data_IF_004151212897
#
_entry.id   IF_004151212897
#
_cell.length_a   1.000
_cell.length_b   1.000
_cell.length_c   1.000
_cell.angle_alpha   90.00
_cell.angle_beta   90.00
_cell.angle_gamma   90.00
#
_symmetry.space_group_name_H-M   'P 1'
#
loop_
_entity.id
_entity.type
_entity.pdbx_description
1 polymer ?
#
# COMPACT_ATOMS: atom_id res chain seq x y z
N UNK A 1 19.95 -20.49 -20.09
CA UNK A 1 20.31 -21.20 -19.21
C UNK A 1 18.55 -20.64 -17.73
N UNK A 2 17.82 -21.49 -17.33
CA UNK A 2 17.04 -21.16 -16.29
C UNK A 2 17.78 -21.24 -14.76
N UNK A 3 17.69 -19.84 -14.17
CA UNK A 3 18.37 -19.73 -13.04
C UNK A 3 17.29 -20.52 -11.60
N UNK A 4 17.71 -21.25 -11.81
CA UNK A 4 17.24 -22.52 -10.63
C UNK A 4 17.22 -21.18 -9.40
N UNK A 5 15.74 -20.92 -8.50
CA UNK A 5 15.76 -19.92 -7.66
C UNK A 5 16.76 -20.73 -6.47
N UNK A 6 17.58 -19.77 -5.81
CA UNK A 6 18.42 -20.45 -4.47
C UNK A 6 17.48 -20.08 -2.93
N UNK A 7 15.92 -19.83 -3.32
CA UNK A 7 14.91 -20.09 -2.03
C UNK A 7 14.69 -21.60 -1.89
N UNK A 8 15.05 -22.10 -0.78
CA UNK A 8 14.40 -22.92 -0.10
C UNK A 8 12.77 -22.88 -0.18
N UNK A 9 12.12 -24.22 -0.82
CA UNK A 9 10.55 -23.94 -1.32
C UNK A 9 9.99 -23.82 0.13
N UNK A 10 10.30 -24.26 1.12
CA UNK A 10 9.95 -24.66 2.52
C UNK A 10 9.98 -23.21 3.26
N UNK A 11 10.77 -22.65 3.14
CA UNK A 11 10.83 -21.25 3.73
C UNK A 11 10.15 -20.35 3.33
N UNK A 12 9.09 -19.69 3.83
CA UNK A 12 7.65 -18.87 2.92
C UNK A 12 8.62 -17.08 3.34
N UNK A 13 8.51 -16.37 2.85
CA UNK A 13 9.30 -15.20 2.94
C UNK A 13 8.24 -14.45 2.54
N UNK A 14 8.25 -12.83 2.74
CA UNK A 14 7.46 -11.71 2.49
C UNK A 14 7.71 -11.17 1.44
N UNK A 15 7.13 -10.84 0.40
CA UNK A 15 7.89 -9.93 -0.96
C UNK A 15 7.68 -9.12 -0.87
N UNK A 16 8.32 -7.86 -1.80
CA UNK A 16 7.89 -6.34 -2.34
C UNK A 16 7.88 -6.61 -3.47
N UNK A 17 7.03 -5.98 -3.64
CA UNK A 17 5.78 -6.02 -5.25
C UNK A 17 5.90 -4.38 -5.83
N UNK A 18 6.18 -3.92 -6.55
CA UNK A 18 6.02 -2.87 -7.13
C UNK A 18 5.70 -2.79 -8.39
N UNK A 19 4.20 -2.40 -8.83
CA UNK A 19 3.38 -2.12 -9.70
C UNK A 19 3.78 -0.76 -10.13
N UNK A 20 4.42 -0.78 -11.08
CA UNK A 20 4.70 0.63 -11.46
C UNK A 20 4.82 0.64 -13.10
N UNK A 21 5.15 2.04 -13.93
CA UNK A 21 4.83 2.26 -15.33
C UNK A 21 3.36 2.71 -15.49
N UNK A 22 3.15 3.61 -16.97
CA UNK A 22 2.41 4.64 -17.36
C UNK A 22 1.08 4.00 -17.75
N UNK A 23 1.00 2.49 -17.60
CA UNK A 23 0.24 2.01 -18.21
C UNK A 23 -1.15 1.23 -17.63
N UNK A 24 -2.32 1.36 -17.70
CA UNK A 24 -3.21 1.14 -16.82
C UNK A 24 -3.16 -0.27 -15.81
N UNK A 25 -3.36 -0.67 -14.62
CA UNK A 25 -3.37 -2.04 -14.12
C UNK A 25 -2.95 -1.99 -12.48
N UNK A 26 -1.98 -1.07 -12.60
CA UNK A 26 -1.14 -1.10 -10.94
C UNK A 26 -2.22 -1.26 -9.93
N UNK A 27 -2.94 -0.05 -9.49
CA UNK A 27 -3.93 -0.92 -8.31
C UNK A 27 -4.47 -1.17 -8.45
N UNK A 28 -5.08 -2.13 -10.12
CA UNK A 28 -6.25 -2.93 -9.94
C UNK A 28 -5.35 -4.76 -9.82
N UNK A 29 -4.33 -4.73 -10.06
CA UNK A 29 -3.01 -5.90 -9.84
C UNK A 29 -2.85 -5.80 -8.35
N UNK A 30 -2.55 -4.59 -7.50
CA UNK A 30 -2.55 -4.66 -6.46
C UNK A 30 -3.96 -5.33 -5.30
N UNK A 31 -4.98 -5.03 -6.04
CA UNK A 31 -6.17 -5.37 -5.14
C UNK A 31 -6.74 -6.77 -5.55
N UNK A 32 -6.04 -7.16 -6.44
CA UNK A 32 -6.26 -8.29 -6.88
C UNK A 32 -6.03 -9.77 -6.49
N UNK A 33 -4.11 -9.32 -5.76
CA UNK A 33 -3.91 -9.96 -4.67
C UNK A 33 -4.16 -9.69 -3.44
N UNK A 34 -4.45 -8.90 -2.87
CA UNK A 34 -5.43 -8.44 -1.57
C UNK A 34 -6.39 -9.41 -1.67
N UNK A 35 -7.13 -9.28 -2.86
CA UNK A 35 -8.69 -10.37 -2.69
C UNK A 35 -8.32 -12.07 -2.74
N UNK A 36 -7.37 -12.23 -3.54
CA UNK A 36 -6.43 -13.57 -3.53
C UNK A 36 -6.25 -13.65 -1.97
N UNK A 37 -5.83 -12.83 -1.28
CA UNK A 37 -4.76 -13.28 0.28
C UNK A 37 -6.29 -13.38 0.92
N UNK A 38 -6.94 -11.99 0.54
CA UNK A 38 -8.05 -12.56 1.67
C UNK A 38 -9.01 -13.63 1.45
N UNK A 39 -9.59 -14.24 0.42
CA UNK A 39 -9.66 -15.73 0.04
C UNK A 39 -8.92 -16.63 0.29
N UNK A 40 -7.97 -16.50 1.16
CA UNK A 40 -7.00 -17.69 1.30
C UNK A 40 -6.83 -17.25 3.29
N UNK A 41 -8.03 -16.21 3.46
CA UNK A 41 -8.02 -15.60 5.12
C UNK A 41 -6.99 -14.87 5.65
N UNK A 42 -5.95 -14.55 4.48
CA UNK A 42 -4.92 -13.72 5.30
C UNK A 42 -5.04 -11.95 5.62
N UNK A 43 -4.58 -11.40 6.44
CA UNK A 43 -5.26 -10.18 6.52
C UNK A 43 -4.38 -9.34 5.82
N UNK A 44 -5.05 -8.47 5.25
CA UNK A 44 -4.62 -7.22 4.39
C UNK A 44 -5.26 -5.95 4.92
N UNK A 45 -4.27 -5.22 4.82
CA UNK A 45 -4.40 -3.71 5.23
C UNK A 45 -3.66 -2.86 3.74
N UNK A 46 -4.93 -2.11 3.03
CA UNK A 46 -4.69 -0.88 2.59
C UNK A 46 -4.83 0.67 2.32
N UNK A 47 -3.46 1.13 2.43
CA UNK A 47 -3.87 2.62 2.73
C UNK A 47 -3.53 3.03 1.45
N UNK A 48 -4.52 3.74 0.74
CA UNK A 48 -4.56 4.95 -0.71
C UNK A 48 -3.98 6.32 0.06
N UNK A 49 -2.98 6.57 -0.40
CA UNK A 49 -2.46 8.13 -0.38
C UNK A 49 -3.06 9.30 -1.39
N UNK A 50 -3.14 10.12 -1.35
CA UNK A 50 -3.99 11.20 -1.89
C UNK A 50 -5.24 10.92 -2.73
N UNK A 51 -6.11 10.02 -1.94
CA UNK A 51 -7.35 9.92 -2.46
C UNK A 51 -8.32 10.35 -0.58
N UNK A 52 -8.87 11.29 -1.49
CA UNK A 52 -10.19 12.28 -1.10
C UNK A 52 -10.94 11.14 -0.47
N UNK A 53 -12.67 11.37 -0.83
CA UNK A 53 -13.81 11.02 -0.05
C UNK A 53 -14.34 10.02 -1.12
N UNK A 54 -13.13 10.05 -2.37
CA UNK A 54 -13.91 9.11 -3.55
C UNK A 54 -14.48 7.59 -3.88
N UNK A 55 -15.54 7.55 -3.52
CA UNK A 55 -16.32 6.14 -3.65
C UNK A 55 -15.82 5.17 -4.77
N UNK A 56 -15.26 4.24 -4.59
CA UNK A 56 -14.10 3.86 -5.59
C UNK A 56 -15.27 2.63 -5.76
N UNK A 57 -15.53 1.54 -6.38
CA UNK A 57 -15.95 0.28 -6.41
C UNK A 57 -15.55 -1.00 -5.96
N UNK A 58 -13.92 -0.49 -5.90
CA UNK A 58 -13.14 -1.42 -5.58
C UNK A 58 -12.94 -1.50 -3.68
N UNK A 59 -13.54 -0.52 -2.72
CA UNK A 59 -13.70 0.13 -1.58
C UNK A 59 -14.89 -0.72 -1.02
N UNK A 60 -16.05 -0.57 -2.10
CA UNK A 60 -17.24 -1.38 -1.79
C UNK A 60 -17.16 -2.55 -1.43
N UNK A 61 -16.46 -3.08 -2.47
CA UNK A 61 -16.00 -4.73 -2.63
C UNK A 61 -15.12 -5.17 -1.37
N UNK A 62 -14.46 -4.28 -1.12
CA UNK A 62 -13.30 -4.54 0.05
C UNK A 62 -13.92 -4.52 1.55
N UNK A 63 -15.31 -4.17 1.46
CA UNK A 63 -16.14 -3.64 2.79
C UNK A 63 -16.61 -4.97 3.15
N UNK A 64 -17.27 -5.54 2.54
CA UNK A 64 -17.61 -7.16 1.88
C UNK A 64 -16.39 -7.92 2.67
N UNK A 65 -15.43 -8.12 2.94
CA UNK A 65 -14.32 -9.24 2.66
C UNK A 65 -13.95 -8.67 4.19
N UNK A 66 -14.39 -7.80 5.13
CA UNK A 66 -13.79 -7.96 6.57
C UNK A 66 -14.53 -8.94 7.19
N UNK A 67 -13.73 -9.40 7.99
CA UNK A 67 -12.32 -8.36 8.91
C UNK A 67 -11.26 -9.14 7.80
N UNK A 68 -11.08 -9.30 7.00
CA UNK A 68 -9.74 -9.73 6.30
C UNK A 68 -9.24 -8.65 5.75
N UNK A 69 -9.85 -7.59 4.99
CA UNK A 69 -9.25 -6.67 4.59
C UNK A 69 -10.16 -5.37 5.26
N UNK A 70 -8.91 -4.36 5.98
CA UNK A 70 -8.80 -3.14 6.29
C UNK A 70 -8.56 -1.93 4.96
N UNK A 71 -9.61 -1.35 4.76
CA UNK A 71 -8.90 -0.15 3.70
C UNK A 71 -9.37 1.39 4.23
N UNK A 72 -7.82 2.27 4.42
CA UNK A 72 -7.55 3.60 4.80
C UNK A 72 -7.45 4.40 3.79
N UNK A 73 -8.41 4.98 2.88
CA UNK A 73 -8.33 6.25 2.16
C UNK A 73 -7.87 7.47 3.31
N UNK A 74 -6.66 7.85 2.80
CA UNK A 74 -6.20 9.41 3.33
C UNK A 74 -5.36 9.71 2.04
N UNK A 75 -6.18 11.29 2.21
CA UNK A 75 -5.94 12.77 1.13
C UNK A 75 -6.70 13.21 1.46
N UNK A 76 -6.69 14.53 1.15
CA UNK A 76 -7.71 15.48 0.57
C UNK A 76 -8.23 15.54 -0.88
N UNK A 77 -7.65 14.59 -1.58
CA UNK A 77 -7.89 15.18 -3.49
C UNK A 77 -6.64 14.53 -4.00
N UNK A 78 -6.38 14.66 -5.31
CA UNK A 78 -4.85 14.92 -5.61
C UNK A 78 -4.71 16.42 -5.57
N UNK A 79 -3.30 16.49 -6.18
CA UNK A 79 -2.33 18.13 -5.58
C UNK A 79 -2.71 18.82 -6.81
N UNK A 80 -3.74 18.58 -7.32
CA UNK A 80 -4.40 19.59 -8.72
C UNK A 80 -6.13 20.20 -8.08
N UNK A 81 -6.36 18.91 -6.64
CA UNK A 81 -7.43 19.99 -6.07
C UNK A 81 -7.23 20.28 -4.94
N UNK A 82 -5.77 20.89 -4.19
CA UNK A 82 -5.43 21.32 -3.16
C UNK A 82 -4.70 22.28 -3.57
N UNK A 83 -4.66 23.65 -3.10
CA UNK A 83 -3.74 24.76 -3.00
C UNK A 83 -2.92 24.84 -1.64
N UNK A 84 -2.80 23.94 -1.25
CA UNK A 84 -2.09 23.86 0.07
C UNK A 84 -1.13 22.64 0.45
N UNK A 85 -0.09 22.81 -0.10
CA UNK A 85 1.07 21.66 0.07
C UNK A 85 1.15 21.24 1.55
N UNK A 86 1.55 21.92 2.35
CA UNK A 86 1.88 22.25 3.79
C UNK A 86 0.76 21.16 4.17
N UNK A 87 -0.04 20.96 3.78
CA UNK A 87 -1.63 20.36 4.35
C UNK A 87 -1.35 18.59 3.80
N UNK A 88 -0.95 18.63 2.36
CA UNK A 88 -0.62 17.50 1.83
C UNK A 88 0.35 17.01 2.44
N UNK A 89 1.37 17.58 2.78
CA UNK A 89 2.57 16.88 3.44
C UNK A 89 2.40 16.08 4.73
N UNK A 90 1.42 16.85 5.95
CA UNK A 90 0.90 16.37 6.94
C UNK A 90 0.17 15.39 6.59
N UNK A 91 -0.59 15.37 5.75
CA UNK A 91 -1.72 14.09 5.42
C UNK A 91 -1.02 12.84 5.00
N UNK A 92 0.16 12.80 3.88
CA UNK A 92 0.98 12.40 3.62
C UNK A 92 1.66 11.62 4.63
N UNK A 93 2.19 12.45 5.70
CA UNK A 93 2.90 11.83 6.95
C UNK A 93 1.90 11.32 7.68
N UNK A 94 1.22 11.70 7.71
CA UNK A 94 -0.06 10.96 9.24
C UNK A 94 -0.19 9.53 8.11
N UNK A 95 -0.21 9.58 7.44
CA UNK A 95 -0.82 8.02 6.62
C UNK A 95 0.32 7.40 6.47
N UNK A 96 1.55 7.48 6.18
CA UNK A 96 2.76 6.96 6.55
C UNK A 96 3.09 6.68 7.76
N UNK A 97 2.25 7.21 9.00
CA UNK A 97 3.10 6.74 10.50
C UNK A 97 1.78 5.42 10.50
N UNK A 98 0.35 5.56 10.03
CA UNK A 98 -0.45 4.49 10.55
C UNK A 98 0.03 3.12 9.25
N UNK A 99 0.62 3.74 8.07
CA UNK A 99 1.43 2.43 7.27
C UNK A 99 2.54 1.64 8.64
N UNK A 100 3.16 2.60 8.86
CA UNK A 100 4.60 1.49 9.72
C UNK A 100 4.09 1.42 10.72
N UNK A 101 3.01 1.42 11.54
CA UNK A 101 2.06 0.94 12.75
C UNK A 101 1.86 -0.46 12.31
N UNK A 102 0.85 -0.31 11.10
CA UNK A 102 0.17 -1.41 10.38
C UNK A 102 1.06 -2.51 10.10
N UNK A 103 2.19 -2.23 9.36
CA UNK A 103 3.45 -3.09 9.11
C UNK A 103 4.01 -3.51 10.07
N UNK A 104 4.12 -3.18 11.31
CA UNK A 104 4.62 -3.94 12.64
C UNK A 104 4.08 -4.24 13.20
N UNK A 105 2.58 -4.32 13.17
CA UNK A 105 1.96 -4.79 13.93
C UNK A 105 1.54 -6.00 14.45
N UNK A 106 2.09 -7.28 13.24
CA UNK A 106 1.92 -8.65 13.40
C UNK A 106 0.55 -8.78 13.10
N UNK A 107 -0.13 -8.38 12.69
CA UNK A 107 -1.64 -8.55 12.06
C UNK A 107 -1.82 -8.89 10.83
N UNK A 108 -0.95 -8.42 10.12
CA UNK A 108 -1.84 -8.15 8.38
C UNK A 108 -0.20 -9.10 7.52
N UNK A 109 -0.80 -9.97 6.52
CA UNK A 109 0.52 -10.46 6.20
C UNK A 109 0.28 -9.94 4.84
N UNK A 110 -0.23 -9.08 3.96
CA UNK A 110 -0.35 -7.85 3.30
C UNK A 110 -0.43 -6.95 3.82
N UNK A 111 0.39 -6.02 3.23
CA UNK A 111 0.21 -3.93 3.28
C UNK A 111 0.80 -3.94 2.20
N UNK A 112 -0.61 -3.14 1.51
CA UNK A 112 -0.55 -2.26 0.07
C UNK A 112 -0.53 -0.66 0.40
N UNK A 113 0.60 -0.05 -0.11
CA UNK A 113 0.76 1.56 -0.07
C UNK A 113 0.45 2.32 -1.65
N UNK A 114 -1.00 2.49 -1.93
CA UNK A 114 -1.61 2.69 -2.94
C UNK A 114 -1.05 4.33 -3.25
N UNK A 115 -0.82 4.26 -4.43
CA UNK A 115 -0.59 5.56 -4.60
C UNK A 115 0.85 6.68 -4.10
N UNK A 116 1.54 5.70 -3.72
CA UNK A 116 2.69 6.21 -3.17
C UNK A 116 3.75 6.65 -3.48
N UNK A 117 4.07 6.33 -4.98
CA UNK A 117 4.52 6.52 -5.66
C UNK A 117 4.62 8.22 -6.15
N UNK A 118 3.75 9.20 -6.26
CA UNK A 118 2.65 10.22 -6.60
C UNK A 118 3.43 11.10 -5.09
N UNK A 119 2.99 10.68 -3.95
CA UNK A 119 3.69 11.16 -2.61
C UNK A 119 5.33 11.64 -2.46
N UNK A 120 5.98 10.79 -3.23
CA UNK A 120 7.64 10.57 -3.23
C UNK A 120 7.74 11.78 -4.39
N UNK A 121 7.53 11.04 -5.65
CA UNK A 121 7.84 11.97 -6.42
C UNK A 121 7.48 13.59 -6.15
N UNK A 122 6.18 13.93 -5.37
CA UNK A 122 6.08 15.72 -4.91
C UNK A 122 6.95 15.28 -3.69
N UNK A 123 7.71 14.65 -3.43
CA UNK A 123 8.88 14.94 -2.54
C UNK A 123 7.98 15.47 -0.68
N UNK A 124 6.48 15.10 -0.51
CA UNK A 124 5.72 14.78 0.31
C UNK A 124 6.28 14.30 1.79
N UNK A 125 7.10 12.83 1.03
CA UNK A 125 8.11 12.41 2.51
C UNK A 125 9.26 11.83 1.93
N UNK A 126 10.41 12.00 2.65
CA UNK A 126 11.65 11.15 2.29
C UNK A 126 11.44 10.11 1.46
N UNK A 127 12.10 10.16 0.63
CA UNK A 127 12.25 8.57 0.13
C UNK A 127 13.25 7.14 0.95
N UNK A 128 14.22 7.80 1.39
CA UNK A 128 15.16 7.08 2.32
C UNK A 128 14.27 6.55 3.94
N UNK A 129 13.64 7.35 3.88
CA UNK A 129 12.65 6.43 5.66
C UNK A 129 11.87 5.78 4.92
N UNK A 130 11.54 5.99 3.48
CA UNK A 130 10.18 4.87 2.71
C UNK A 130 10.73 3.68 2.90
N UNK A 131 12.33 3.97 2.45
CA UNK A 131 12.87 2.45 2.09
C UNK A 131 13.51 1.50 3.16
N UNK A 132 13.82 2.60 4.65
CA UNK A 132 13.97 1.87 5.84
C UNK A 132 13.21 1.37 6.20
N UNK A 133 11.69 1.49 6.42
CA UNK A 133 10.51 0.92 6.33
C UNK A 133 10.34 -0.39 6.09
N UNK A 134 10.87 -0.21 4.54
CA UNK A 134 10.74 -1.67 3.57
C UNK A 134 11.49 -2.40 3.86
N UNK A 135 12.55 -1.80 4.20
CA UNK A 135 13.93 -2.90 4.34
C UNK A 135 14.27 -3.64 5.41
N UNK A 136 13.33 -2.48 6.50
CA UNK A 136 13.17 -3.35 7.81
C UNK A 136 11.71 -3.82 8.56
N UNK A 137 11.21 -4.50 7.18
CA UNK A 137 9.68 -4.89 7.01
C UNK A 137 9.75 -6.73 8.32
N UNK A 138 8.76 -7.19 8.94
CA UNK A 138 8.89 -8.31 9.50
C UNK A 138 9.26 -9.48 8.27
N UNK A 139 9.57 -10.35 8.65
CA UNK A 139 10.08 -11.81 7.67
C UNK A 139 9.21 -12.11 7.27
#
# INVERSE_FOLDING_TARGET
>A
MRKQSGADPKKRKGLIIVNTGEGKGKSTAAFGLAMRAAGNKMNVFILQFMKGQWKAGERKSFEKLSPHVEVVPMGDGFTWDTENIEQDKATARKAFEIVKEKLNSGKYDMVIFEEINYVLHYKFLPEDEVLEVIKNKPE
#
